data_IF_884599717159
#
_entry.id   IF_884599717159
#
_cell.length_a   1.000
_cell.length_b   1.000
_cell.length_c   1.000
_cell.angle_alpha   90.00
_cell.angle_beta   90.00
_cell.angle_gamma   90.00
#
_symmetry.space_group_name_H-M   'P 1'
#
loop_
_entity.id
_entity.type
_entity.pdbx_description
1 polymer ?
#
# COMPACT_ATOMS: atom_id res chain seq x y z
N UNK A 1 -3.59 -35.73 -25.93
CA UNK A 1 -4.85 -33.81 -26.11
C UNK A 1 -4.10 -32.85 -25.43
N UNK A 2 -4.45 -31.75 -25.83
CA UNK A 2 -3.69 -31.12 -25.99
C UNK A 2 -3.29 -30.09 -24.70
N UNK A 3 -2.00 -30.35 -24.24
CA UNK A 3 -1.47 -29.14 -23.12
C UNK A 3 -1.19 -27.81 -23.81
N UNK A 4 -2.71 -27.61 -23.43
CA UNK A 4 -2.72 -25.49 -24.02
C UNK A 4 -2.02 -25.43 -22.92
N UNK A 5 -0.99 -24.56 -22.93
CA UNK A 5 -0.10 -23.18 -22.78
C UNK A 5 -1.00 -22.50 -22.20
N UNK A 6 -0.81 -22.38 -20.46
CA UNK A 6 -1.33 -21.26 -19.47
C UNK A 6 -0.44 -20.83 -19.37
N UNK A 7 0.11 -20.22 -20.42
CA UNK A 7 0.71 -18.83 -20.89
C UNK A 7 -0.01 -17.62 -20.65
N UNK A 8 -0.56 -17.34 -19.21
CA UNK A 8 -1.82 -16.58 -19.31
C UNK A 8 -0.57 -15.52 -19.03
N UNK A 9 -0.41 -14.80 -20.07
CA UNK A 9 -0.23 -13.49 -19.98
C UNK A 9 -0.33 -12.59 -18.77
N UNK A 10 -0.30 -12.86 -17.65
CA UNK A 10 -0.49 -11.43 -16.31
C UNK A 10 -0.24 -10.16 -16.97
N UNK A 11 -1.17 -9.11 -16.99
CA UNK A 11 -0.49 -8.13 -17.76
C UNK A 11 -0.04 -7.68 -16.61
N UNK A 12 0.90 -6.83 -16.62
CA UNK A 12 1.99 -5.88 -15.79
C UNK A 12 1.11 -5.02 -14.45
N UNK A 13 -0.18 -4.78 -15.10
CA UNK A 13 -0.85 -3.74 -14.19
C UNK A 13 -1.60 -4.66 -13.11
N UNK A 14 -2.16 -6.07 -13.46
CA UNK A 14 -2.75 -6.88 -12.65
C UNK A 14 -1.70 -7.46 -11.54
N UNK A 15 -0.33 -8.06 -12.09
CA UNK A 15 0.34 -8.12 -10.98
C UNK A 15 0.79 -7.66 -10.18
N UNK A 16 0.68 -6.30 -10.69
CA UNK A 16 1.09 -4.94 -9.91
C UNK A 16 -0.21 -4.93 -8.37
N UNK A 17 -1.59 -4.92 -9.34
CA UNK A 17 -2.31 -4.39 -8.36
C UNK A 17 -2.42 -5.86 -7.33
N UNK A 18 -2.31 -7.03 -7.84
CA UNK A 18 -2.07 -8.59 -6.87
C UNK A 18 -1.42 -8.14 -5.89
N UNK A 19 -0.41 -7.80 -5.77
CA UNK A 19 0.77 -7.36 -4.94
C UNK A 19 0.07 -6.16 -3.58
N UNK A 20 -0.12 -5.26 -4.39
CA UNK A 20 -0.44 -4.26 -3.18
C UNK A 20 -2.02 -5.15 -2.65
N UNK A 21 -2.59 -5.18 -3.28
CA UNK A 21 -3.76 -6.40 -2.47
C UNK A 21 -3.50 -7.21 -1.22
N UNK A 22 -2.34 -7.69 -1.54
CA UNK A 22 -1.84 -8.90 -0.61
C UNK A 22 -1.24 -7.90 0.89
N UNK A 23 -1.16 -7.19 0.41
CA UNK A 23 -0.31 -6.37 1.50
C UNK A 23 -1.21 -5.83 2.29
N UNK A 24 -2.31 -5.52 1.56
CA UNK A 24 -3.75 -4.43 2.23
C UNK A 24 -4.45 -5.93 3.05
N UNK A 25 -4.55 -7.11 2.40
CA UNK A 25 -5.57 -7.98 3.04
C UNK A 25 -4.27 -8.44 4.17
N UNK A 26 -3.03 -8.69 4.17
CA UNK A 26 -2.69 -9.01 5.14
C UNK A 26 -2.28 -8.31 6.72
N UNK A 27 -2.39 -6.80 6.07
CA UNK A 27 -2.73 -6.05 7.60
C UNK A 27 -4.12 -5.80 7.74
N UNK A 28 -4.83 -6.27 7.24
CA UNK A 28 -6.31 -6.58 7.63
C UNK A 28 -7.12 -4.67 7.27
N UNK A 29 -6.28 -4.07 6.09
CA UNK A 29 -7.15 -2.81 5.60
C UNK A 29 -7.27 -3.24 3.93
N UNK A 30 -7.77 -3.66 3.81
CA UNK A 30 -8.30 -4.64 2.57
C UNK A 30 -9.64 -3.69 2.38
N UNK A 31 -10.63 -3.66 3.22
CA UNK A 31 -11.57 -2.90 2.71
C UNK A 31 -11.14 -1.43 2.81
N UNK A 32 -10.29 -0.82 2.80
CA UNK A 32 -9.66 0.78 2.75
C UNK A 32 -8.73 0.88 2.02
N UNK A 33 -8.45 -0.28 0.69
CA UNK A 33 -7.71 0.04 -0.45
C UNK A 33 -8.28 0.92 -1.66
N UNK A 34 -9.66 1.18 -1.50
CA UNK A 34 -10.09 1.94 -2.66
C UNK A 34 -9.35 3.75 -1.91
N UNK A 35 -9.81 3.64 -0.60
CA UNK A 35 -9.74 4.64 -0.13
C UNK A 35 -8.24 5.48 0.02
N UNK A 36 -7.42 4.69 0.02
CA UNK A 36 -5.67 4.65 -0.22
C UNK A 36 -5.21 4.94 -1.25
N UNK A 37 -6.03 4.12 -2.26
CA UNK A 37 -5.52 4.57 -3.58
C UNK A 37 -6.12 5.91 -3.80
N UNK A 38 -7.13 6.65 -3.68
CA UNK A 38 -7.46 8.05 -3.67
C UNK A 38 -6.53 8.55 -3.25
N UNK A 39 -6.41 8.43 -1.84
CA UNK A 39 -5.48 9.45 -1.20
C UNK A 39 -3.71 9.24 -1.96
N UNK A 40 -3.64 7.88 -2.48
CA UNK A 40 -1.99 7.87 -2.81
C UNK A 40 -2.19 8.53 -4.50
N UNK A 41 -3.00 8.95 -4.90
CA UNK A 41 -3.49 9.15 -6.26
C UNK A 41 -3.16 10.89 -6.22
N UNK A 42 -3.82 11.73 -5.25
CA UNK A 42 -4.12 13.07 -5.21
C UNK A 42 -2.83 13.33 -4.84
N UNK A 43 -1.75 12.43 -4.28
CA UNK A 43 -0.34 12.71 -3.66
C UNK A 43 0.24 12.49 -5.13
N UNK A 44 0.48 11.79 -5.73
CA UNK A 44 0.87 11.41 -6.76
C UNK A 44 2.13 10.30 -6.37
N UNK A 45 1.60 9.73 -5.43
CA UNK A 45 2.44 8.98 -4.68
C UNK A 45 2.15 7.45 -5.40
N UNK A 46 3.55 6.66 -5.34
CA UNK A 46 3.64 5.21 -6.30
C UNK A 46 3.21 4.00 -5.37
N UNK A 47 3.17 3.14 -5.68
CA UNK A 47 2.50 1.48 -5.26
C UNK A 47 3.68 1.49 -4.02
N UNK A 48 5.43 1.49 -4.15
CA UNK A 48 6.29 1.35 -3.21
C UNK A 48 5.79 2.17 -1.81
N UNK A 49 5.57 3.67 -2.25
CA UNK A 49 4.90 4.45 -1.05
C UNK A 49 4.15 3.63 -0.19
N UNK A 50 2.98 3.04 -1.05
CA UNK A 50 1.65 2.67 -0.37
C UNK A 50 2.18 0.92 -0.04
N UNK A 51 2.94 0.06 -0.18
CA UNK A 51 3.20 -0.64 0.63
C UNK A 51 4.06 -0.54 1.61
N UNK A 52 5.10 0.85 1.75
CA UNK A 52 5.57 0.65 3.11
C UNK A 52 4.90 1.65 4.19
N UNK A 53 3.76 2.35 3.48
CA UNK A 53 2.81 3.31 4.55
C UNK A 53 1.79 2.22 5.20
N UNK A 54 1.38 1.18 4.58
CA UNK A 54 0.27 -0.12 5.22
C UNK A 54 0.51 -0.88 6.05
N UNK A 55 2.06 -0.98 5.84
CA UNK A 55 3.05 -2.23 6.68
C UNK A 55 2.86 -0.89 8.19
N UNK A 56 3.33 0.57 8.26
CA UNK A 56 4.01 1.43 9.49
C UNK A 56 2.15 1.77 9.60
N UNK A 57 1.36 1.66 8.72
CA UNK A 57 0.28 1.98 9.87
C UNK A 57 -0.93 0.60 10.27
N UNK A 58 -0.10 -0.72 9.78
CA UNK A 58 -0.35 -1.66 10.67
C UNK A 58 0.83 -1.92 12.03
N UNK A 59 1.74 -1.50 11.77
CA UNK A 59 2.50 -1.35 13.54
C UNK A 59 1.91 0.14 14.38
N UNK A 60 1.61 1.11 13.56
CA UNK A 60 0.59 1.78 14.42
C UNK A 60 -0.89 1.62 15.00
N UNK A 61 -1.35 0.54 14.34
CA UNK A 61 -2.93 -0.01 14.95
C UNK A 61 -2.72 -0.92 15.74
N UNK A 62 -1.42 -1.53 15.81
CA UNK A 62 -1.29 -3.07 16.57
C UNK A 62 -0.53 -2.23 18.35
N UNK A 63 -0.01 -0.87 18.07
CA UNK A 63 0.12 -0.16 19.47
C UNK A 63 -0.85 0.80 19.91
N UNK A 64 -1.58 1.18 19.05
CA UNK A 64 -2.87 2.38 19.37
C UNK A 64 -3.81 2.10 18.34
N UNK A 65 -4.74 1.12 18.50
CA UNK A 65 -5.70 1.15 17.54
C UNK A 65 -6.77 2.24 18.01
N UNK A 66 -8.07 2.67 17.34
CA UNK A 66 -8.68 3.93 16.79
C UNK A 66 -9.87 3.39 17.80
N UNK A 67 -10.33 4.25 18.14
CA UNK A 67 -10.96 3.80 19.63
C UNK A 67 -13.24 3.52 19.05
N UNK A 68 -13.11 4.79 17.79
CA UNK A 68 -14.75 5.48 17.05
C UNK A 68 -14.30 4.82 15.67
N UNK A 69 -13.86 6.15 15.42
CA UNK A 69 -13.78 6.38 13.42
C UNK A 69 -12.47 5.29 13.01
N UNK A 70 -12.32 4.14 12.60
CA UNK A 70 -11.09 3.29 12.16
C UNK A 70 -11.23 4.00 10.65
N UNK A 71 -11.79 4.63 9.46
CA UNK A 71 -11.76 5.05 7.89
C UNK A 71 -11.01 6.59 8.47
N UNK A 72 -11.35 7.28 8.87
CA UNK A 72 -11.32 8.38 9.86
C UNK A 72 -10.14 8.48 10.54
N UNK A 73 -9.58 7.12 11.08
CA UNK A 73 -7.67 7.51 11.62
C UNK A 73 -7.28 6.94 10.74
N UNK A 74 -7.64 6.03 9.68
CA UNK A 74 -6.94 5.59 9.29
C UNK A 74 -5.98 6.45 7.81
N UNK A 75 -7.42 7.46 7.43
CA UNK A 75 -7.43 8.69 6.32
C UNK A 75 -5.71 9.41 7.01
N UNK A 76 -6.11 9.66 8.12
CA UNK A 76 -4.80 10.75 9.12
C UNK A 76 -3.58 10.02 9.06
N UNK A 77 -3.56 8.57 9.50
CA UNK A 77 -2.64 8.11 9.67
C UNK A 77 -1.66 7.35 8.28
N UNK A 78 -2.58 6.84 7.74
CA UNK A 78 -2.40 6.59 6.14
C UNK A 78 -1.39 7.69 5.17
N UNK A 79 -2.13 8.98 5.44
CA UNK A 79 -1.31 10.05 4.85
C UNK A 79 0.03 10.85 5.13
N UNK A 80 -0.33 10.60 6.58
CA UNK A 80 1.38 11.02 7.41
C UNK A 80 2.19 9.99 7.02
N UNK A 81 2.14 8.48 6.87
CA UNK A 81 3.01 7.40 6.55
C UNK A 81 3.10 7.37 5.15
N UNK A 82 2.41 7.64 4.07
CA UNK A 82 2.82 7.94 2.54
C UNK A 82 3.76 8.77 2.85
N UNK A 83 3.80 10.40 3.71
CA UNK A 83 4.95 11.08 3.36
C UNK A 83 6.50 10.43 3.88
N UNK A 84 5.88 9.96 4.75
CA UNK A 84 7.25 9.56 5.50
C UNK A 84 8.14 8.50 4.56
N UNK A 85 7.00 7.41 4.16
CA UNK A 85 7.16 6.44 3.12
C UNK A 85 8.39 7.42 1.86
N UNK A 86 7.67 8.18 1.05
CA UNK A 86 8.18 9.02 0.37
C UNK A 86 9.80 9.84 0.65
N UNK A 87 9.94 9.66 1.65
CA UNK A 87 10.62 10.64 2.12
C UNK A 87 12.37 9.55 2.70
N UNK A 88 11.97 8.35 3.40
CA UNK A 88 12.69 7.28 3.64
C UNK A 88 13.33 6.77 2.25
N UNK A 89 12.01 6.47 1.50
CA UNK A 89 12.51 5.75 0.05
C UNK A 89 13.97 7.37 -1.19
N UNK A 90 13.59 8.08 -1.20
CA UNK A 90 14.32 9.25 -1.45
C UNK A 90 15.50 9.28 -0.39
N UNK A 91 15.43 9.07 1.05
CA UNK A 91 16.86 8.98 1.42
C UNK A 91 17.61 7.80 1.30
N UNK A 92 17.19 6.78 1.26
CA UNK A 92 17.76 5.66 0.36
C UNK A 92 18.21 5.91 -0.55
N UNK A 93 17.54 6.22 -1.99
CA UNK A 93 18.28 6.64 -3.31
C UNK A 93 19.34 7.66 -3.31
N UNK A 94 19.31 8.50 -1.94
CA UNK A 94 20.65 9.79 -1.92
C UNK A 94 21.27 8.84 -2.07
N UNK A 95 21.48 7.95 -0.92
CA UNK A 95 22.72 7.57 -0.12
C UNK A 95 23.26 6.06 -0.71
N UNK A 96 22.36 5.48 -1.92
CA UNK A 96 23.40 4.87 -2.66
C UNK A 96 24.13 5.09 -4.02
N UNK A 97 24.15 6.96 -4.11
CA UNK A 97 25.31 7.00 -4.83
C UNK A 97 25.97 7.42 -4.30
#
# INVERSE_FOLDING_TARGET
>A
MKHALYNFTMSKGQAEQDVLERYFASTGFVDLLPLALEIAGKLGLGKEEMIEAICKVADKFRTYPPIINRSAWFRKVYKEKLLEARADILAFNKCRR
#
